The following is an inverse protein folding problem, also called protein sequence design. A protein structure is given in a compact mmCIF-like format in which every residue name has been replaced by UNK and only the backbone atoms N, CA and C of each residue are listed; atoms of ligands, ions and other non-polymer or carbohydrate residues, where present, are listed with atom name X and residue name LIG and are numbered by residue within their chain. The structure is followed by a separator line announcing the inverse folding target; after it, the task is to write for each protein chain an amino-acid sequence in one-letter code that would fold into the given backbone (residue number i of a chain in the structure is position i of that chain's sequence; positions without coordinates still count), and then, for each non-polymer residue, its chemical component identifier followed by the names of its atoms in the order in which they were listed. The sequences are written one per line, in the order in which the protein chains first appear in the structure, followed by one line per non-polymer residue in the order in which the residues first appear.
data_IF_301895270714
#
_entry.id   IF_301895270714
#
_cell.length_a   1.000
_cell.length_b   1.000
_cell.length_c   1.000
_cell.angle_alpha   90.00
_cell.angle_beta   90.00
_cell.angle_gamma   90.00
#
_symmetry.space_group_name_H-M   'P 1'
#
loop_
_entity.id
_entity.type
_entity.pdbx_description
1 polymer ?
#
# COMPACT_ATOMS: atom_id res chain seq x y z
N UNK A 1 2.11 -12.15 -4.09
CA UNK A 1 1.07 -10.86 -3.04
C UNK A 1 2.21 -9.67 -2.91
N UNK A 2 1.31 -8.33 -4.13
CA UNK A 2 2.77 -7.11 -3.31
C UNK A 2 3.20 -6.88 -2.14
N UNK A 3 4.35 -7.05 -2.33
CA UNK A 3 5.50 -6.46 -1.02
C UNK A 3 5.67 -5.37 -0.72
N UNK A 4 6.67 -4.61 -0.32
CA UNK A 4 6.83 -3.43 -0.60
C UNK A 4 7.54 -2.79 -1.93
N UNK A 5 8.11 -3.95 -2.40
CA UNK A 5 9.00 -2.92 -3.31
C UNK A 5 7.99 -2.84 -4.84
N UNK A 6 6.93 -3.98 -4.89
CA UNK A 6 6.20 -3.98 -5.84
C UNK A 6 5.09 -2.53 -5.38
N UNK A 7 4.51 -2.78 -4.15
CA UNK A 7 3.68 -1.34 -3.71
C UNK A 7 4.99 -0.22 -4.36
N UNK A 8 6.03 -0.07 -4.27
CA UNK A 8 6.72 1.41 -4.61
C UNK A 8 6.56 1.14 -5.99
N UNK A 9 7.06 0.18 -7.30
CA UNK A 9 7.10 0.67 -8.41
C UNK A 9 5.38 0.55 -8.83
N UNK A 10 4.58 0.36 -8.13
CA UNK A 10 3.23 0.43 -8.70
C UNK A 10 3.19 2.06 -7.58
N UNK A 11 3.67 2.59 -7.22
CA UNK A 11 3.26 4.11 -6.87
C UNK A 11 4.49 5.18 -7.66
N UNK A 12 5.29 4.80 -8.24
CA UNK A 12 6.20 5.61 -9.26
C UNK A 12 5.60 5.13 -10.40
N UNK A 13 4.57 4.19 -10.83
CA UNK A 13 3.74 3.71 -12.64
C UNK A 13 2.85 4.83 -12.45
N UNK A 14 2.05 5.32 -11.30
CA UNK A 14 0.99 5.85 -10.93
C UNK A 14 1.42 7.33 -10.96
N UNK A 15 2.76 7.89 -10.36
CA UNK A 15 2.46 9.32 -10.40
C UNK A 15 2.28 10.28 -11.75
N UNK A 16 2.88 9.74 -12.89
CA UNK A 16 2.68 10.67 -14.31
C UNK A 16 1.24 10.69 -14.61
N UNK A 17 0.52 9.85 -14.20
CA UNK A 17 -0.95 9.50 -14.73
C UNK A 17 -1.69 10.15 -13.41
N UNK A 18 -1.22 10.38 -12.01
CA UNK A 18 -1.93 10.84 -11.22
C UNK A 18 -1.62 12.53 -10.56
N UNK A 19 -0.23 12.14 -10.10
CA UNK A 19 -0.01 13.59 -9.48
C UNK A 19 0.03 14.85 -10.28
N UNK A 20 -0.69 16.20 -9.89
CA UNK A 20 -0.82 16.97 -10.25
C UNK A 20 -2.18 17.15 -11.02
N UNK A 21 -2.81 16.20 -10.97
CA UNK A 21 -4.00 15.76 -11.68
C UNK A 21 -5.40 15.86 -10.87
N UNK A 22 -6.59 16.26 -11.70
CA UNK A 22 -8.05 16.80 -10.87
C UNK A 22 -8.83 15.29 -11.41
N UNK A 23 -8.86 14.88 -10.61
CA UNK A 23 -10.04 13.33 -10.61
C UNK A 23 -11.28 13.84 -11.18
N UNK A 24 -11.48 13.69 -12.20
CA UNK A 24 -12.81 14.28 -13.17
C UNK A 24 -14.14 13.17 -12.40
N UNK A 25 -13.81 11.82 -12.13
CA UNK A 25 -14.69 11.02 -11.40
C UNK A 25 -13.95 9.97 -11.36
N UNK A 26 -14.51 9.49 -9.64
CA UNK A 26 -14.31 8.16 -9.60
C UNK A 26 -15.53 6.97 -9.06
N UNK A 27 -15.07 5.99 -9.95
CA UNK A 27 -16.25 5.22 -10.28
C UNK A 27 -15.88 3.78 -9.23
N UNK A 28 -16.62 3.21 -8.73
CA UNK A 28 -16.59 2.27 -7.74
C UNK A 28 -17.75 1.51 -8.37
N UNK A 29 -17.83 -0.26 -8.10
CA UNK A 29 -18.07 -0.57 -8.84
C UNK A 29 -18.89 -2.02 -8.11
N UNK A 30 -18.49 -1.67 -6.66
CA UNK A 30 -18.76 -2.84 -6.13
C UNK A 30 -18.64 -1.99 -4.43
N UNK A 31 -19.91 -2.40 -3.69
CA UNK A 31 -19.57 -1.99 -2.12
C UNK A 31 -18.72 -2.19 -1.19
N UNK A 32 -18.15 -3.16 -1.60
CA UNK A 32 -16.99 -3.30 -0.46
C UNK A 32 -15.46 -4.45 -1.45
N UNK A 33 -14.44 -4.22 -0.86
CA UNK A 33 -13.67 -5.18 -1.50
C UNK A 33 -13.25 -6.07 0.07
N UNK A 34 -12.24 -6.04 0.55
CA UNK A 34 -12.06 -6.40 1.48
C UNK A 34 -12.91 -5.74 2.82
N UNK A 35 -12.86 -4.47 2.94
CA UNK A 35 -13.65 -3.15 4.14
C UNK A 35 -14.48 -3.28 2.73
N UNK A 36 -15.42 -2.64 3.31
CA UNK A 36 -16.78 -1.65 2.63
C UNK A 36 -16.05 -0.08 2.18
N UNK A 37 -16.60 0.33 1.40
CA UNK A 37 -15.88 1.88 0.62
C UNK A 37 -16.23 2.55 1.90
N UNK A 38 -15.94 3.73 2.07
CA UNK A 38 -16.64 5.07 3.07
C UNK A 38 -17.97 6.11 2.11
N UNK A 39 -18.91 5.98 2.57
CA UNK A 39 -20.05 6.10 2.10
C UNK A 39 -20.16 7.49 1.12
N UNK A 40 -18.93 7.99 1.68
CA UNK A 40 -18.28 9.44 0.95
C UNK A 40 -17.44 9.67 0.00
N UNK A 41 -16.47 7.90 0.05
CA UNK A 41 -15.37 7.75 -0.89
C UNK A 41 -15.63 8.54 -2.42
N UNK A 42 -16.46 8.56 -2.75
CA UNK A 42 -16.53 8.99 -4.39
C UNK A 42 -16.78 10.25 -4.14
N UNK A 43 -17.62 11.30 -3.50
CA UNK A 43 -17.92 12.58 -3.27
C UNK A 43 -16.77 13.30 -2.95
N UNK A 44 -15.53 12.30 -2.05
CA UNK A 44 -14.41 13.48 -1.39
C UNK A 44 -13.42 13.41 -2.75
N UNK A 45 -13.26 12.34 -3.08
CA UNK A 45 -12.10 11.85 -4.15
C UNK A 45 -12.63 13.07 -5.42
N UNK A 46 -13.58 13.33 -5.86
CA UNK A 46 -14.29 14.00 -7.29
C UNK A 46 -14.18 14.83 -6.98
N UNK A 47 -13.78 15.79 -8.25
CA UNK A 47 -13.35 17.25 -8.17
C UNK A 47 -11.95 17.72 -7.76
N UNK A 48 -11.54 17.02 -6.85
CA UNK A 48 -10.02 17.05 -6.07
C UNK A 48 -8.72 16.57 -6.84
N UNK A 49 -7.98 17.56 -6.83
CA UNK A 49 -6.66 17.38 -7.43
C UNK A 49 -5.80 16.27 -6.32
N UNK A 50 -5.20 15.50 -7.10
CA UNK A 50 -4.41 14.31 -6.19
C UNK A 50 -2.99 15.23 -6.35
N UNK A 51 -2.68 15.58 -5.20
CA UNK A 51 -1.25 16.30 -4.81
C UNK A 51 -0.34 15.51 -5.01
N UNK A 52 -0.22 14.48 -4.09
CA UNK A 52 1.02 13.49 -4.69
C UNK A 52 0.38 12.27 -4.13
N UNK A 53 1.41 10.77 -4.25
CA UNK A 53 1.49 9.88 -4.07
C UNK A 53 2.36 9.45 -3.22
N UNK A 54 2.16 8.92 -1.80
CA UNK A 54 3.19 8.69 -0.80
C UNK A 54 2.56 6.56 -0.66
N UNK A 55 3.47 6.04 0.41
CA UNK A 55 4.07 4.61 0.72
C UNK A 55 4.48 4.96 2.01
N UNK A 56 3.23 3.97 2.47
CA UNK A 56 4.22 3.62 3.84
C UNK A 56 3.88 1.94 3.94
N UNK A 57 4.83 1.38 4.27
CA UNK A 57 4.89 -0.13 4.29
C UNK A 57 4.24 -1.02 2.55
N UNK A 58 3.35 -1.49 2.57
CA UNK A 58 2.62 -2.14 1.81
C UNK A 58 1.08 -0.89 0.99
N UNK A 59 0.98 -0.05 1.82
CA UNK A 59 0.03 1.02 1.43
C UNK A 59 0.24 2.02 0.85
N UNK A 60 -0.52 2.26 -0.07
CA UNK A 60 -0.52 3.59 -0.97
C UNK A 60 -1.20 4.95 -0.60
N UNK A 61 -0.81 5.87 -0.59
CA UNK A 61 -1.29 7.21 -0.60
C UNK A 61 -1.50 8.13 -1.56
N UNK A 62 -2.86 8.62 -1.60
CA UNK A 62 -3.15 9.63 -2.54
C UNK A 62 -3.70 10.57 -2.14
N UNK A 63 -2.40 11.56 -1.60
CA UNK A 63 -2.74 12.92 -0.97
C UNK A 63 -3.71 13.81 -1.70
N UNK A 64 -5.22 14.43 -1.49
CA UNK A 64 -5.92 15.05 -2.03
C UNK A 64 -5.49 16.54 -1.97
N UNK A 65 -5.82 17.41 -2.88
CA UNK A 65 -5.74 18.99 -2.43
C UNK A 65 -7.16 18.98 -1.12
N UNK A 66 -6.95 20.05 -0.29
CA UNK A 66 -7.96 19.84 0.48
C UNK A 66 -8.26 19.15 2.25
N UNK A 67 -6.69 18.38 2.03
CA UNK A 67 -6.56 17.69 2.96
C UNK A 67 -6.56 15.76 3.41
N UNK A 68 -7.43 15.72 2.03
CA UNK A 68 -8.40 14.39 1.88
C UNK A 68 -6.74 13.13 1.58
N UNK A 69 -7.13 12.19 2.35
CA UNK A 69 -6.07 10.98 2.18
C UNK A 69 -6.83 9.59 1.71
N UNK A 70 -6.66 9.04 -0.13
CA UNK A 70 -7.19 7.65 0.41
C UNK A 70 -6.29 6.56 0.43
N UNK A 71 -6.35 5.60 1.59
CA UNK A 71 -5.67 4.83 1.78
C UNK A 71 -5.93 3.58 0.76
N UNK A 72 -4.81 3.35 0.25
CA UNK A 72 -4.97 2.05 -0.94
C UNK A 72 -4.13 0.73 -0.73
N UNK A 73 -4.84 -0.31 -0.27
CA UNK A 73 -4.00 -1.46 -0.10
C UNK A 73 -4.17 -2.46 -1.11
N UNK A 74 -3.28 -3.11 -1.79
CA UNK A 74 -3.32 -3.64 -3.16
C UNK A 74 -3.81 -5.51 -2.85
N UNK A 75 -3.45 -5.69 -1.53
CA UNK A 75 -4.41 -7.12 -1.40
C UNK A 75 -3.04 -8.24 -1.67
N UNK A 76 -3.93 -9.79 -2.32
CA UNK A 76 -3.12 -10.13 -2.68
C UNK A 76 -2.70 -10.49 -4.27
N UNK A 77 -3.79 -10.08 -4.81
CA UNK A 77 -4.36 -10.04 -6.43
C UNK A 77 -4.21 -8.63 -6.86
N UNK A 78 -4.29 -7.51 -6.41
CA UNK A 78 -4.73 -6.43 -6.52
C UNK A 78 -3.24 -5.72 -7.69
N UNK A 79 -3.87 -4.82 -8.71
CA UNK A 79 -3.09 -4.09 -9.35
C UNK A 79 -3.60 -3.32 -9.79
N UNK A 80 -3.00 -2.12 -9.89
CA UNK A 80 -3.69 -0.64 -10.39
C UNK A 80 -2.65 -0.52 -11.98
N UNK A 81 -3.74 -0.24 -13.00
CA UNK A 81 -2.75 -0.02 -14.28
C UNK A 81 -3.08 1.85 -14.45
N UNK A 82 -2.06 2.45 -15.32
CA UNK A 82 -2.42 3.73 -15.58
C UNK A 82 -3.13 3.33 -17.27
N UNK A 83 -4.38 3.95 -18.06
CA UNK A 83 -4.55 3.85 -19.04
C UNK A 83 -4.54 5.22 -19.55
N UNK A 84 -3.85 5.77 -21.11
CA UNK A 84 -3.56 6.72 -21.63
C UNK A 84 -5.02 6.32 -22.59
N UNK A 85 -6.15 7.76 -22.99
CA UNK A 85 -7.16 7.85 -23.71
C UNK A 85 -8.35 6.95 -23.09
N UNK A 86 -9.40 6.81 -24.39
CA UNK A 86 -10.29 6.03 -23.99
C UNK A 86 -9.82 4.33 -23.52
N UNK A 87 -10.50 4.72 -22.18
CA UNK A 87 -10.21 2.75 -21.36
C UNK A 87 -11.11 1.96 -22.30
N UNK A 88 -10.98 0.90 -21.94
CA UNK A 88 -11.51 -0.65 -22.61
C UNK A 88 -12.83 -0.65 -21.37
N UNK A 89 -13.76 -1.29 -21.74
CA UNK A 89 -14.72 -1.39 -20.79
C UNK A 89 -14.16 -2.21 -20.09
N UNK A 90 -14.80 -2.48 -18.25
CA UNK A 90 -14.15 -2.80 -17.42
C UNK A 90 -14.39 -4.28 -17.53
N UNK A 91 -13.36 -5.49 -17.13
CA UNK A 91 -13.75 -6.44 -16.72
C UNK A 91 -14.63 -6.71 -15.48
N UNK A 92 -15.05 -8.24 -15.07
CA UNK A 92 -14.81 -8.56 -13.95
C UNK A 92 -14.50 -8.40 -12.49
N UNK A 93 -13.24 -8.05 -12.69
CA UNK A 93 -12.31 -7.88 -11.61
C UNK A 93 -11.99 -6.61 -11.45
N UNK A 94 -12.31 -5.70 -12.68
CA UNK A 94 -12.04 -4.48 -12.47
C UNK A 94 -13.10 -3.55 -11.57
N UNK A 95 -12.77 -2.88 -10.09
CA UNK A 95 -13.41 -2.67 -9.27
C UNK A 95 -13.45 -0.81 -9.14
N UNK A 96 -12.39 -0.15 -9.42
CA UNK A 96 -12.65 1.12 -9.19
C UNK A 96 -11.74 1.67 -10.37
N UNK A 97 -12.37 2.79 -10.90
CA UNK A 97 -11.74 3.82 -12.00
C UNK A 97 -11.48 4.91 -11.03
N UNK A 98 -10.30 5.93 -11.62
CA UNK A 98 -9.97 7.16 -11.28
C UNK A 98 -9.86 7.72 -12.19
N UNK A 99 -10.56 8.38 -12.96
CA UNK A 99 -10.31 9.35 -14.11
C UNK A 99 -10.26 10.69 -14.14
N UNK A 100 -8.97 11.45 -14.41
CA UNK A 100 -8.16 12.19 -14.66
C UNK A 100 -9.09 13.30 -16.14
N UNK A 101 -8.95 14.62 -15.18
CA UNK A 101 -9.24 15.89 -16.60
C UNK A 101 -8.52 15.69 -17.85
N UNK A 102 -7.12 15.15 -17.29
CA UNK A 102 -6.42 15.05 -18.68
C UNK A 102 -6.65 13.62 -19.50
N UNK A 103 -7.69 12.81 -19.23
CA UNK A 103 -8.19 12.01 -20.09
C UNK A 103 -7.47 10.80 -19.47
N UNK A 104 -6.68 10.66 -18.50
CA UNK A 104 -5.86 9.12 -18.00
C UNK A 104 -7.09 8.17 -17.19
N UNK A 105 -6.72 6.91 -16.94
CA UNK A 105 -7.55 6.67 -16.32
C UNK A 105 -6.76 5.06 -15.15
N UNK A 106 -6.80 5.62 -14.18
CA UNK A 106 -6.00 4.70 -13.29
C UNK A 106 -7.38 3.38 -12.97
N UNK A 107 -6.90 2.45 -13.36
CA UNK A 107 -7.86 1.09 -13.28
C UNK A 107 -6.91 0.60 -11.91
N UNK A 108 -7.96 -0.10 -10.64
CA UNK A 108 -8.11 -1.00 -9.84
C UNK A 108 -8.82 -2.21 -10.43
N UNK A 109 -8.06 -3.54 -10.33
CA UNK A 109 -8.15 -4.94 -10.32
C UNK A 109 -7.69 -5.55 -9.44
N UNK A 110 -8.77 -6.50 -8.84
CA UNK A 110 -8.71 -6.98 -7.79
C UNK A 110 -9.54 -8.55 -7.97
N UNK A 111 -9.03 -9.58 -8.19
CA UNK A 111 -9.33 -10.94 -8.77
C UNK A 111 -10.07 -11.61 -7.41
N UNK A 112 -9.30 -11.37 -5.96
CA UNK A 112 -9.20 -12.07 -5.00
C UNK A 112 -10.50 -11.17 -4.02
N UNK A 113 -10.72 -9.77 -4.21
CA UNK A 113 -10.93 -8.87 -3.64
C UNK A 113 -10.26 -8.58 -1.90
N UNK A 114 -8.88 -8.73 -1.88
CA UNK A 114 -8.21 -8.51 -0.52
C UNK A 114 -7.65 -7.71 -0.61
N UNK A 115 -7.37 -6.84 -1.65
CA UNK A 115 -7.65 -5.12 -1.59
C UNK A 115 -9.01 -4.81 -0.57
N UNK A 116 -8.08 -3.10 -0.15
CA UNK A 116 -8.77 -1.85 0.26
C UNK A 116 -8.71 -1.04 -0.30
N UNK A 117 -9.64 -0.28 0.13
CA UNK A 117 -9.81 1.44 0.26
C UNK A 117 -10.32 2.33 1.05
N UNK A 118 -10.39 2.89 1.83
CA UNK A 118 -10.67 3.85 2.94
C UNK A 118 -9.93 5.31 2.45
N UNK A 119 -10.85 5.98 3.37
CA UNK A 119 -10.40 7.80 3.87
C UNK A 119 -9.80 8.14 4.91
N UNK A 120 -9.06 9.06 5.24
CA UNK A 120 -8.73 9.58 6.44
C UNK A 120 -8.38 11.09 6.22
N UNK A 121 -7.72 12.08 6.57
CA UNK A 121 -6.99 13.03 6.66
C UNK A 121 -5.79 13.35 6.50
N UNK A 122 -5.08 14.22 6.09
CA UNK A 122 -3.36 14.19 6.44
C UNK A 122 -3.17 14.48 8.18
N UNK A 123 -4.10 15.34 8.89
CA UNK A 123 -4.18 15.22 10.22
C UNK A 123 -4.06 14.01 11.16
N UNK A 124 -5.10 12.91 10.51
CA UNK A 124 -5.58 11.53 10.99
C UNK A 124 -4.45 10.53 10.51
N UNK A 125 -3.47 10.36 9.58
CA UNK A 125 -3.17 9.80 8.69
C UNK A 125 -2.17 8.96 9.74
N UNK A 126 -0.96 9.30 10.74
CA UNK A 126 -0.26 9.07 11.21
C UNK A 126 -0.97 7.79 12.44
N UNK A 127 -2.24 8.19 12.79
CA UNK A 127 -2.92 7.86 13.99
C UNK A 127 -3.87 6.83 13.18
N UNK A 128 -4.06 6.82 12.00
CA UNK A 128 -5.10 5.61 11.72
C UNK A 128 -5.06 4.40 11.89
N UNK A 129 -6.22 3.67 12.20
CA UNK A 129 -5.99 2.06 12.29
C UNK A 129 -4.86 1.66 11.91
N UNK A 130 -4.92 1.51 10.74
CA UNK A 130 -4.21 1.00 9.34
C UNK A 130 -2.33 1.44 9.61
N UNK A 131 -2.18 2.18 10.09
CA UNK A 131 -1.06 3.07 9.81
C UNK A 131 -0.14 3.32 11.16
N UNK A 132 -1.20 3.64 12.05
CA UNK A 132 0.07 4.24 13.81
C UNK A 132 0.90 2.98 14.06
N UNK A 133 0.55 1.75 13.70
CA UNK A 133 0.86 0.62 14.20
C UNK A 133 2.70 0.08 13.66
N UNK A 134 2.65 0.64 12.51
CA UNK A 134 3.36 0.01 11.25
C UNK A 134 4.83 0.67 11.46
N UNK A 135 5.87 -0.55 11.86
CA UNK A 135 7.35 -0.35 12.35
C UNK A 135 8.31 0.18 11.37
N UNK A 136 9.32 0.40 11.27
CA UNK A 136 10.22 1.04 10.38
C UNK A 136 10.19 0.75 9.25
N UNK A 137 10.39 1.49 8.24
CA UNK A 137 10.41 0.87 6.86
C UNK A 137 11.88 0.74 6.50
N UNK A 138 12.21 -0.16 5.74
CA UNK A 138 13.23 -0.93 5.64
C UNK A 138 14.14 -0.08 4.59
N UNK A 139 13.66 1.15 3.85
CA UNK A 139 13.85 1.54 2.54
C UNK A 139 13.82 3.04 3.13
N UNK A 140 13.98 3.18 4.34
CA UNK A 140 14.37 4.53 4.96
C UNK A 140 15.45 5.13 5.15
N UNK A 141 15.98 6.16 5.13
CA UNK A 141 17.42 6.37 5.95
C UNK A 141 17.84 5.90 7.20
N UNK A 142 16.80 6.02 8.07
CA UNK A 142 16.97 5.79 9.20
C UNK A 142 16.93 4.73 9.45
N UNK A 143 16.57 3.82 8.99
CA UNK A 143 16.52 1.98 9.30
C UNK A 143 18.38 1.70 9.13
N UNK A 144 18.47 0.78 10.01
CA UNK A 144 19.85 0.35 10.41
C UNK A 144 19.71 -1.45 11.06
N UNK A 145 20.92 -2.14 11.06
CA UNK A 145 20.72 -3.05 11.55
C UNK A 145 20.54 -2.81 13.44
N UNK A 146 21.19 -1.58 13.84
CA UNK A 146 20.62 -1.80 15.50
C UNK A 146 18.81 -1.81 15.49
N UNK A 147 18.37 -1.00 14.71
CA UNK A 147 17.19 -0.67 14.55
C UNK A 147 16.36 -2.34 14.00
N UNK A 148 16.77 -2.99 13.56
CA UNK A 148 16.68 -4.29 13.51
C UNK A 148 16.44 -5.26 14.78
N UNK A 149 18.20 -5.17 15.16
CA UNK A 149 18.65 -5.77 16.19
C UNK A 149 17.79 -5.54 17.20
N UNK A 150 17.39 -4.27 18.08
CA UNK A 150 16.33 -3.93 18.89
C UNK A 150 15.08 -4.47 18.45
N UNK A 151 14.46 -4.53 17.31
CA UNK A 151 13.22 -5.26 17.25
C UNK A 151 12.94 -6.15 17.59
N UNK A 152 14.31 -7.32 17.44
CA UNK A 152 14.11 -8.31 17.38
C UNK A 152 14.44 -8.68 18.76
N UNK A 153 15.35 -7.76 19.59
CA UNK A 153 15.82 -8.43 21.20
C UNK A 153 14.41 -9.38 21.99
N UNK A 154 14.87 -10.00 22.65
CA UNK A 154 14.35 -10.90 23.48
C UNK A 154 12.58 -11.88 22.92
N UNK A 155 12.82 -11.45 21.52
CA UNK A 155 11.35 -12.56 20.56
C UNK A 155 11.54 -13.84 21.00
N UNK A 156 11.26 -14.66 21.52
CA UNK A 156 11.20 -16.10 21.35
C UNK A 156 10.61 -16.90 20.11
N UNK A 157 10.17 -16.10 19.35
CA UNK A 157 9.10 -16.64 18.41
C UNK A 157 10.57 -16.70 17.09
N UNK A 158 10.39 -17.08 15.86
CA UNK A 158 10.99 -17.36 14.80
C UNK A 158 11.43 -16.86 14.42
N UNK A 159 12.50 -15.97 13.66
CA UNK A 159 12.93 -15.19 12.87
C UNK A 159 12.38 -14.86 11.75
N UNK A 160 11.51 -16.23 11.43
CA UNK A 160 10.90 -15.77 10.04
C UNK A 160 9.47 -15.03 10.41
N UNK A 161 8.83 -15.40 11.45
CA UNK A 161 7.32 -14.91 12.20
C UNK A 161 8.23 -13.54 12.65
N UNK A 162 8.98 -13.37 12.99
CA UNK A 162 9.19 -11.98 13.74
C UNK A 162 8.99 -11.02 12.61
N UNK A 163 9.75 -11.19 11.39
CA UNK A 163 10.13 -10.51 10.18
C UNK A 163 9.07 -10.13 9.55
N UNK A 164 7.85 -10.61 9.48
CA UNK A 164 6.83 -11.30 9.36
C UNK A 164 5.61 -10.32 9.68
N UNK A 165 6.02 -9.59 11.08
CA UNK A 165 5.37 -8.88 11.96
C UNK A 165 5.34 -7.53 11.32
N UNK A 166 4.48 -6.76 10.64
CA UNK A 166 4.74 -5.57 10.23
C UNK A 166 4.98 -4.88 11.69
N UNK A 167 5.18 -5.17 12.60
CA UNK A 167 5.37 -4.23 13.41
C UNK A 167 6.33 -4.06 13.73
N UNK A 168 7.71 -5.30 13.31
CA UNK A 168 8.93 -5.03 13.60
C UNK A 168 9.53 -4.86 12.42
N UNK A 169 8.89 -4.93 11.18
CA UNK A 169 9.87 -4.04 9.80
C UNK A 169 8.25 -3.85 8.80
N UNK A 170 8.45 -2.90 8.63
CA UNK A 170 7.42 -2.60 7.23
C UNK A 170 7.45 -3.49 5.83
N UNK A 171 6.02 -3.53 5.79
CA UNK A 171 6.63 -4.04 4.21
C UNK A 171 7.31 -5.65 3.74
N UNK A 172 7.57 -6.04 4.40
CA UNK A 172 8.08 -7.16 4.10
C UNK A 172 6.87 -8.53 4.47
N UNK A 173 6.97 -9.43 3.23
CA UNK A 173 6.13 -10.90 3.47
C UNK A 173 7.15 -11.72 2.96
N UNK A 174 6.22 -12.88 2.90
CA UNK A 174 7.01 -14.22 2.56
C UNK A 174 7.84 -14.04 1.71
N UNK A 175 7.53 -13.50 0.27
CA UNK A 175 9.39 -13.52 -0.66
C UNK A 175 10.05 -13.07 -0.22
N UNK A 176 10.11 -11.57 0.35
CA UNK A 176 11.22 -10.89 0.60
C UNK A 176 11.95 -11.70 1.88
N UNK A 177 11.12 -12.09 2.99
CA UNK A 177 11.54 -12.83 4.07
C UNK A 177 12.21 -13.76 3.80
N UNK A 178 11.94 -14.69 3.01
CA UNK A 178 12.45 -15.91 2.55
C UNK A 178 13.85 -15.74 1.96
N UNK A 179 13.89 -14.46 1.10
CA UNK A 179 15.07 -14.34 0.43
C UNK A 179 16.15 -13.80 1.65
N UNK A 180 15.80 -12.88 2.13
CA UNK A 180 17.10 -12.50 2.97
C UNK A 180 16.86 -13.41 3.58
N UNK A 181 16.51 -13.90 4.61
CA UNK A 181 16.81 -15.26 5.14
C UNK A 181 17.89 -16.09 4.86
N UNK A 182 17.75 -16.88 3.31
CA UNK A 182 18.47 -17.65 2.53
C UNK A 182 19.90 -16.95 2.46
N UNK A 183 19.64 -15.17 1.76
CA UNK A 183 21.02 -15.29 1.54
C UNK A 183 22.05 -14.97 2.97
N UNK A 184 21.47 -14.71 3.73
CA UNK A 184 21.89 -14.65 5.26
C UNK A 184 22.33 -15.91 5.87
N UNK A 185 22.10 -17.05 5.17
CA UNK A 185 22.20 -18.22 5.78
C UNK A 185 21.67 -18.34 7.20
N UNK A 186 20.42 -18.06 7.31
CA UNK A 186 19.60 -18.28 8.16
C UNK A 186 18.65 -19.15 8.91
N UNK A 187 18.54 -20.21 9.74
CA UNK A 187 17.17 -21.05 9.06
C UNK A 187 16.17 -20.19 9.84
N UNK A 188 15.20 -20.16 9.18
CA UNK A 188 13.49 -19.30 9.77
C UNK A 188 12.72 -19.94 11.05
N UNK A 189 13.59 -20.75 11.04
CA UNK A 189 13.16 -21.56 12.38
C UNK A 189 13.67 -20.58 13.71
N UNK A 190 14.79 -20.30 13.39
CA UNK A 190 16.52 -19.94 14.52
C UNK A 190 15.07 -18.72 15.35
N UNK A 191 15.68 -19.01 16.57
CA UNK A 191 14.88 -17.72 17.26
C UNK A 191 15.34 -16.13 17.23
N UNK A 192 14.34 -15.34 17.03
CA UNK A 192 14.70 -14.01 16.37
C UNK A 192 15.87 -13.21 17.21
N UNK A 193 15.38 -13.48 18.97
CA UNK A 193 16.17 -13.07 20.20
C UNK A 193 17.92 -13.69 19.88
N UNK A 194 18.59 -14.58 19.01
CA UNK A 194 19.26 -15.23 18.90
C UNK A 194 20.04 -14.65 17.68
N UNK A 195 19.59 -14.25 16.72
CA UNK A 195 19.99 -13.38 15.51
C UNK A 195 20.68 -11.90 16.28
N UNK A 196 21.95 -11.48 16.17
CA UNK A 196 22.47 -11.09 16.33
C UNK A 196 23.20 -9.81 14.83
#
# INVERSE_FOLDING_TARGET
MPELPEVETVRRGLQPALEGQTLKSVIVRRAKLRIPFPKDFVRRLTGSKVERLGRRAKYLFMHMQGGDVAIIHLGMTGHMTAISGKAPAPGKHDHVDFCTTAGATVRFNDVRRFGLMTLTTEEELETHRLIKNIGPDPLANSFSHEVLSAALKGRATSIKAALLDQKTVAGLGNIYVSESLFRSGISPKRQAKSVQ
#
